data_IF_181387031045
#
_entry.id   IF_181387031045
#
_cell.length_a   1.000
_cell.length_b   1.000
_cell.length_c   1.000
_cell.angle_alpha   90.00
_cell.angle_beta   90.00
_cell.angle_gamma   90.00
#
_symmetry.space_group_name_H-M   'P 1'
#
loop_
_entity.id
_entity.type
_entity.pdbx_description
1 polymer ?
#
# COMPACT_ATOMS: atom_id res chain seq x y z
N UNK A 1 -23.91 -14.41 10.42
CA UNK A 1 -22.12 -15.10 10.58
C UNK A 1 -22.21 -16.34 9.97
N UNK A 2 -21.54 -17.20 8.84
CA UNK A 2 -21.51 -18.14 8.08
C UNK A 2 -19.90 -18.25 8.49
N UNK A 3 -19.61 -19.38 9.08
CA UNK A 3 -17.88 -19.83 8.72
C UNK A 3 -17.66 -20.17 7.76
N UNK A 4 -17.19 -19.94 6.77
CA UNK A 4 -15.95 -19.85 5.88
C UNK A 4 -15.72 -21.16 6.65
N UNK A 5 -15.73 -22.35 6.03
CA UNK A 5 -14.60 -23.32 6.47
C UNK A 5 -13.48 -23.52 5.55
N UNK A 6 -12.35 -23.39 6.21
CA UNK A 6 -11.26 -23.39 5.32
C UNK A 6 -11.04 -25.35 4.77
N UNK A 7 -11.83 -25.19 3.12
CA UNK A 7 -11.47 -26.73 2.77
C UNK A 7 -9.99 -26.48 2.02
N UNK A 8 -9.02 -27.38 3.09
CA UNK A 8 -7.80 -27.30 2.33
C UNK A 8 -6.82 -28.16 3.38
N UNK A 9 -6.92 -27.82 4.49
CA UNK A 9 -6.25 -28.99 5.91
C UNK A 9 -6.32 -27.97 7.22
N UNK A 10 -7.55 -28.76 7.79
CA UNK A 10 -7.85 -28.53 9.22
C UNK A 10 -6.90 -29.20 10.09
N UNK A 11 -5.75 -28.62 10.12
CA UNK A 11 -4.66 -29.01 11.04
C UNK A 11 -5.01 -28.25 12.28
N UNK A 12 -6.08 -29.13 12.71
CA UNK A 12 -6.98 -28.89 14.00
C UNK A 12 -5.67 -28.72 15.29
N UNK A 13 -4.43 -28.09 15.10
CA UNK A 13 -3.64 -28.15 17.07
C UNK A 13 -4.21 -27.36 17.65
N UNK A 14 -5.16 -27.75 18.61
CA UNK A 14 -5.52 -27.96 19.75
C UNK A 14 -3.96 -28.42 20.76
N UNK A 15 -3.24 -28.04 20.57
CA UNK A 15 -1.50 -28.34 21.65
C UNK A 15 -1.32 -27.40 22.09
N UNK A 16 -1.69 -27.23 22.94
CA UNK A 16 -0.75 -25.98 24.17
C UNK A 16 0.27 -26.98 24.82
N UNK A 17 0.96 -26.61 24.11
CA UNK A 17 2.19 -27.29 24.29
C UNK A 17 3.35 -26.47 25.31
N UNK A 18 3.16 -26.91 26.55
CA UNK A 18 4.09 -26.42 27.32
C UNK A 18 5.32 -26.90 27.26
N UNK A 19 5.87 -26.09 26.64
CA UNK A 19 7.77 -26.40 26.39
C UNK A 19 8.29 -26.08 27.43
N UNK A 20 8.05 -27.06 28.52
CA UNK A 20 8.78 -27.47 29.51
C UNK A 20 10.04 -27.98 29.76
N UNK A 21 10.99 -27.46 29.45
CA UNK A 21 12.52 -28.27 29.84
C UNK A 21 13.25 -26.65 29.65
N UNK A 22 14.34 -26.90 30.14
CA UNK A 22 14.91 -26.14 31.16
C UNK A 22 15.61 -24.73 30.16
N UNK A 23 15.57 -23.27 30.66
CA UNK A 23 16.20 -22.51 29.69
C UNK A 23 15.34 -21.61 29.18
N UNK A 24 14.14 -20.17 29.26
CA UNK A 24 13.48 -19.75 28.64
C UNK A 24 12.54 -20.06 28.35
N UNK A 25 11.18 -19.62 29.23
CA UNK A 25 10.22 -19.60 28.62
C UNK A 25 9.31 -18.91 27.12
N UNK A 26 9.80 -19.59 26.30
CA UNK A 26 8.84 -18.95 25.18
C UNK A 26 7.79 -19.17 25.18
N UNK A 27 6.54 -17.83 24.58
CA UNK A 27 5.28 -18.35 25.15
C UNK A 27 4.70 -19.22 23.64
N UNK A 28 3.82 -20.25 24.30
CA UNK A 28 3.46 -21.06 23.68
C UNK A 28 2.84 -20.76 22.20
N UNK A 29 3.02 -21.29 20.91
CA UNK A 29 2.35 -20.90 19.67
C UNK A 29 0.84 -20.64 20.11
N UNK A 30 0.41 -19.61 19.04
CA UNK A 30 -1.25 -19.63 19.30
C UNK A 30 -1.60 -19.45 17.84
N UNK A 31 -2.63 -20.22 17.37
CA UNK A 31 -2.76 -20.78 15.81
C UNK A 31 -4.79 -19.42 15.69
N UNK A 32 -4.72 -18.50 16.13
CA UNK A 32 -5.77 -17.86 16.39
C UNK A 32 -6.61 -17.50 14.84
N UNK A 33 -5.41 -16.77 14.12
CA UNK A 33 -5.67 -15.99 12.65
C UNK A 33 -4.53 -16.64 11.84
N UNK A 34 -4.88 -16.68 10.49
CA UNK A 34 -3.78 -16.80 9.51
C UNK A 34 -2.54 -16.35 9.44
N UNK A 35 -2.45 -15.16 10.03
CA UNK A 35 -1.17 -14.55 10.55
C UNK A 35 -0.17 -15.44 11.38
N UNK A 36 -0.96 -15.80 12.06
CA UNK A 36 -0.34 -16.50 13.42
C UNK A 36 0.64 -17.85 12.68
N UNK A 37 -0.33 -18.46 11.89
CA UNK A 37 0.10 -20.10 11.18
C UNK A 37 1.40 -19.47 10.35
N UNK A 38 1.11 -18.81 9.16
CA UNK A 38 2.27 -17.93 8.55
C UNK A 38 3.71 -17.63 9.53
N UNK A 39 3.30 -16.99 10.40
CA UNK A 39 4.38 -16.41 11.29
C UNK A 39 5.49 -17.66 11.95
N UNK A 40 4.40 -18.46 12.69
CA UNK A 40 5.01 -19.58 12.85
C UNK A 40 5.54 -20.95 11.42
N UNK A 41 5.17 -20.68 10.68
CA UNK A 41 5.82 -21.18 9.31
C UNK A 41 7.02 -20.10 9.14
N UNK A 42 7.08 -19.02 8.75
CA UNK A 42 8.01 -18.24 8.69
C UNK A 42 9.60 -18.75 9.87
N UNK A 43 9.10 -18.78 11.11
CA UNK A 43 10.07 -19.34 12.00
C UNK A 43 10.54 -20.39 12.03
N UNK A 44 9.64 -21.48 11.37
CA UNK A 44 10.45 -22.80 11.09
C UNK A 44 11.37 -22.71 9.81
N UNK A 45 10.76 -22.67 9.06
CA UNK A 45 11.63 -22.07 7.51
C UNK A 45 12.99 -21.34 7.59
N UNK A 46 13.05 -20.79 8.57
CA UNK A 46 14.09 -19.47 9.00
C UNK A 46 14.95 -20.60 9.49
N UNK A 47 14.27 -21.44 10.69
CA UNK A 47 15.44 -22.59 11.58
C UNK A 47 15.61 -23.60 10.83
N UNK A 48 15.37 -24.09 10.44
CA UNK A 48 15.43 -24.77 9.26
C UNK A 48 16.68 -24.94 8.66
N UNK A 49 16.95 -23.45 7.83
CA UNK A 49 18.42 -22.89 7.53
C UNK A 49 19.29 -23.04 8.12
N UNK A 50 19.02 -22.34 9.16
CA UNK A 50 20.05 -22.00 10.29
C UNK A 50 20.73 -24.01 11.12
N UNK A 51 19.52 -24.76 11.24
CA UNK A 51 19.96 -25.86 11.83
C UNK A 51 20.95 -26.74 11.23
N UNK A 52 20.90 -27.02 9.93
CA UNK A 52 21.71 -27.02 8.90
C UNK A 52 23.34 -26.48 9.30
N UNK A 53 23.27 -25.21 9.63
CA UNK A 53 24.48 -24.65 9.83
C UNK A 53 24.87 -24.86 11.42
N UNK A 54 24.44 -25.08 11.84
CA UNK A 54 24.71 -25.38 13.57
C UNK A 54 25.16 -26.76 13.73
N UNK A 55 24.36 -27.82 13.28
CA UNK A 55 24.63 -29.38 13.16
C UNK A 55 26.15 -29.21 12.31
N UNK A 56 26.86 -28.72 12.29
CA UNK A 56 27.89 -28.35 11.67
C UNK A 56 28.75 -28.29 12.02
N UNK A 57 28.59 -27.48 13.37
CA UNK A 57 29.65 -26.89 13.84
C UNK A 57 29.69 -27.01 15.70
N UNK A 58 30.32 -28.30 16.10
CA UNK A 58 29.89 -28.73 17.16
C UNK A 58 30.48 -27.85 18.84
N UNK A 59 30.81 -27.10 18.24
CA UNK A 59 31.14 -25.51 19.40
C UNK A 59 29.81 -24.99 19.99
N UNK A 60 28.79 -24.88 18.67
CA UNK A 60 27.92 -24.35 19.24
C UNK A 60 27.19 -24.93 20.44
N UNK A 61 26.54 -24.84 21.31
CA UNK A 61 25.59 -25.22 22.62
C UNK A 61 24.31 -24.53 22.13
N UNK A 62 23.27 -25.67 21.56
CA UNK A 62 22.31 -24.96 20.85
C UNK A 62 21.02 -24.45 22.09
N UNK A 63 21.09 -25.26 23.04
CA UNK A 63 20.17 -24.54 23.96
C UNK A 63 20.97 -23.27 24.64
N UNK A 64 21.94 -22.96 24.97
CA UNK A 64 22.67 -21.29 24.93
C UNK A 64 21.96 -20.82 23.72
N UNK A 65 22.12 -20.81 22.41
CA UNK A 65 21.26 -20.10 21.39
C UNK A 65 20.29 -19.97 21.48
N UNK A 66 19.61 -21.09 21.50
CA UNK A 66 17.80 -21.20 21.69
C UNK A 66 17.28 -20.03 22.70
N UNK A 67 18.41 -19.65 23.85
CA UNK A 67 18.06 -18.68 24.99
C UNK A 67 18.46 -17.29 24.62
N UNK A 68 19.40 -17.12 23.90
CA UNK A 68 19.76 -16.10 23.28
C UNK A 68 18.79 -15.33 22.39
N UNK A 69 18.07 -16.40 21.36
CA UNK A 69 17.37 -15.86 20.34
C UNK A 69 15.79 -15.61 21.15
N UNK A 70 15.33 -16.19 21.94
CA UNK A 70 13.84 -15.99 22.71
C UNK A 70 14.90 -14.51 23.53
N UNK A 71 15.80 -14.50 24.45
CA UNK A 71 16.10 -13.62 24.78
C UNK A 71 16.39 -12.00 24.16
N UNK A 72 16.99 -11.93 22.96
CA UNK A 72 16.97 -11.60 22.04
C UNK A 72 15.96 -10.38 21.02
N UNK A 73 15.22 -11.74 21.02
CA UNK A 73 13.49 -11.01 20.66
C UNK A 73 12.76 -9.94 21.49
N UNK A 74 12.83 -10.33 23.13
CA UNK A 74 12.08 -9.80 24.37
C UNK A 74 12.87 -8.89 24.90
N UNK A 75 13.71 -8.68 24.70
CA UNK A 75 15.48 -7.83 25.25
C UNK A 75 15.29 -8.11 26.65
N UNK A 76 16.40 -9.66 26.98
CA UNK A 76 16.36 -10.14 28.15
C UNK A 76 18.10 -10.21 27.69
N UNK A 77 18.69 -9.94 29.05
CA UNK A 77 20.16 -9.95 29.02
C UNK A 77 20.84 -11.17 29.50
N UNK A 78 21.94 -11.50 29.19
CA UNK A 78 22.57 -12.82 29.76
C UNK A 78 23.84 -12.26 29.11
N UNK A 79 25.04 -13.58 29.57
CA UNK A 79 26.67 -13.55 29.23
C UNK A 79 27.59 -14.97 28.61
N UNK A 80 26.89 -15.69 27.77
CA UNK A 80 27.53 -17.11 26.97
C UNK A 80 27.67 -16.75 25.68
N UNK A 81 28.63 -17.48 25.00
CA UNK A 81 29.14 -16.51 23.40
C UNK A 81 28.04 -16.83 22.82
N UNK A 82 27.53 -18.87 22.59
CA UNK A 82 26.46 -18.76 21.99
C UNK A 82 25.01 -18.20 22.00
N UNK A 83 24.99 -17.78 23.31
CA UNK A 83 23.77 -17.08 23.87
C UNK A 83 23.83 -15.79 23.58
N UNK A 84 25.55 -14.54 23.26
CA UNK A 84 25.21 -13.72 22.56
C UNK A 84 24.71 -13.54 21.18
N UNK A 85 25.63 -14.69 20.34
CA UNK A 85 25.17 -14.88 18.76
C UNK A 85 23.32 -14.80 19.05
N UNK A 86 22.71 -15.96 19.93
CA UNK A 86 20.99 -16.04 19.60
C UNK A 86 20.82 -14.44 20.24
N UNK A 87 21.33 -14.00 21.16
CA UNK A 87 21.05 -12.84 21.29
C UNK A 87 20.49 -11.85 19.59
N UNK A 88 22.31 -11.04 19.47
CA UNK A 88 21.80 -10.91 17.90
C UNK A 88 20.88 -11.45 16.96
N UNK A 89 20.69 -12.34 17.07
CA UNK A 89 19.81 -13.08 16.48
C UNK A 89 18.23 -12.71 16.29
N UNK A 90 17.65 -12.99 17.69
CA UNK A 90 16.63 -12.71 18.31
C UNK A 90 16.39 -10.88 18.20
N UNK A 91 17.55 -10.28 18.12
CA UNK A 91 17.44 -9.00 18.18
C UNK A 91 17.13 -8.31 16.94
N UNK A 92 17.59 -8.72 16.06
CA UNK A 92 17.63 -8.63 14.11
C UNK A 92 15.96 -9.60 13.65
N UNK A 93 15.60 -10.36 14.43
CA UNK A 93 13.95 -10.77 14.11
C UNK A 93 12.98 -10.14 14.95
N UNK A 94 13.29 -8.99 15.87
CA UNK A 94 12.51 -8.33 16.58
C UNK A 94 12.56 -7.44 15.83
N UNK A 95 13.74 -6.27 15.40
CA UNK A 95 14.01 -5.48 14.64
C UNK A 95 13.20 -5.44 12.72
N UNK A 96 13.17 -6.63 12.36
CA UNK A 96 12.77 -6.87 11.07
C UNK A 96 11.21 -6.78 11.35
N UNK A 97 10.61 -7.90 12.23
CA UNK A 97 9.15 -7.61 12.35
C UNK A 97 8.46 -6.51 12.57
N UNK A 98 9.42 -5.78 13.69
CA UNK A 98 8.56 -4.62 14.13
C UNK A 98 8.29 -3.80 12.71
N UNK A 99 8.94 -3.86 11.84
CA UNK A 99 8.75 -3.04 10.30
C UNK A 99 7.54 -3.23 9.63
N UNK A 100 7.22 -5.11 9.87
CA UNK A 100 6.01 -5.75 9.41
C UNK A 100 5.60 -6.25 10.28
N UNK A 101 4.00 -5.59 10.20
CA UNK A 101 3.02 -5.52 11.28
C UNK A 101 1.99 -7.01 11.20
N UNK A 102 2.34 -8.05 9.90
CA UNK A 102 1.55 -8.98 9.29
C UNK A 102 2.32 -9.81 10.35
N UNK A 103 3.41 -10.25 10.66
CA UNK A 103 4.26 -11.41 11.48
C UNK A 103 3.95 -11.05 12.94
N UNK A 104 3.24 -11.97 13.29
CA UNK A 104 3.42 -12.09 14.90
C UNK A 104 4.36 -12.71 15.56
N UNK A 105 5.32 -11.91 16.28
CA UNK A 105 6.79 -12.16 16.85
C UNK A 105 6.72 -13.18 17.43
N UNK A 106 5.65 -13.36 18.41
CA UNK A 106 5.51 -15.07 19.60
C UNK A 106 5.34 -16.15 18.90
N UNK A 107 4.43 -16.14 17.48
CA UNK A 107 4.69 -17.06 16.88
C UNK A 107 5.37 -17.69 16.00
N UNK A 108 6.18 -16.48 15.50
CA UNK A 108 7.23 -16.71 14.65
C UNK A 108 8.53 -17.28 15.82
N UNK A 109 8.98 -16.76 17.22
CA UNK A 109 9.88 -16.90 17.59
C UNK A 109 9.35 -18.41 18.66
N UNK A 110 7.86 -18.83 18.40
CA UNK A 110 7.76 -19.98 18.45
C UNK A 110 7.94 -21.49 17.48
N UNK A 111 7.68 -21.04 16.66
CA UNK A 111 8.47 -21.45 14.75
C UNK A 111 10.04 -21.64 15.05
N UNK A 112 10.72 -20.63 15.23
CA UNK A 112 12.06 -21.18 15.34
C UNK A 112 12.51 -21.97 16.13
N UNK A 113 11.91 -21.93 17.60
CA UNK A 113 12.33 -22.16 18.66
C UNK A 113 11.76 -24.35 18.48
N UNK A 114 10.73 -24.36 18.14
CA UNK A 114 10.27 -25.47 17.65
C UNK A 114 10.98 -26.40 16.85
N UNK A 115 11.22 -25.98 15.55
CA UNK A 115 12.50 -26.17 14.66
C UNK A 115 13.49 -26.88 14.81
N UNK A 116 14.15 -25.84 15.63
CA UNK A 116 15.63 -25.70 16.75
C UNK A 116 15.74 -26.96 17.76
N UNK A 117 14.60 -27.38 17.85
CA UNK A 117 14.72 -28.58 18.92
C UNK A 117 13.87 -29.59 18.68
N UNK A 118 13.69 -29.62 17.43
CA UNK A 118 13.06 -30.70 16.58
C UNK A 118 11.63 -31.22 16.97
N UNK A 119 11.02 -30.05 17.04
CA UNK A 119 9.48 -30.32 18.35
C UNK A 119 8.13 -29.35 17.52
N UNK A 120 8.85 -29.06 15.87
CA UNK A 120 7.99 -28.58 15.25
C UNK A 120 6.76 -29.30 14.95
N UNK A 121 5.64 -28.81 14.84
CA UNK A 121 4.45 -29.58 14.36
C UNK A 121 3.94 -29.49 12.75
N UNK A 122 4.79 -28.88 12.49
CA UNK A 122 4.80 -28.82 10.81
C UNK A 122 6.38 -29.35 10.46
N UNK A 123 6.31 -29.65 8.59
CA UNK A 123 7.44 -29.58 8.16
C UNK A 123 8.03 -28.76 7.53
N UNK A 124 9.07 -28.62 6.39
CA UNK A 124 9.15 -27.69 5.64
C UNK A 124 8.73 -27.91 4.49
N UNK A 125 7.62 -28.93 4.12
CA UNK A 125 6.87 -28.42 2.78
C UNK A 125 5.53 -28.13 3.25
N UNK A 126 5.08 -28.25 4.95
CA UNK A 126 3.70 -28.14 5.43
C UNK A 126 3.65 -26.35 5.52
N UNK A 127 5.32 -25.87 6.16
CA UNK A 127 5.52 -24.68 6.06
C UNK A 127 5.59 -23.52 5.01
N UNK A 128 6.13 -24.12 3.86
CA UNK A 128 5.83 -23.72 1.94
C UNK A 128 4.29 -23.69 1.70
N UNK A 129 3.58 -24.61 2.07
CA UNK A 129 2.42 -24.77 1.79
C UNK A 129 1.30 -23.24 2.83
N UNK A 130 2.05 -23.40 3.19
CA UNK A 130 0.85 -22.37 4.35
C UNK A 130 1.51 -21.22 3.90
N UNK A 131 2.80 -20.71 3.44
CA UNK A 131 2.93 -19.58 2.51
C UNK A 131 2.60 -19.02 1.63
N UNK A 132 2.32 -20.45 0.71
CA UNK A 132 1.62 -19.87 -0.79
C UNK A 132 0.01 -19.82 -0.45
N UNK A 133 -0.52 -20.86 0.50
CA UNK A 133 -1.92 -20.20 0.55
C UNK A 133 -2.02 -18.93 1.02
N UNK A 134 -1.74 -18.66 2.16
CA UNK A 134 -1.38 -17.33 2.73
C UNK A 134 -1.50 -15.89 1.88
N UNK A 135 -0.25 -16.15 0.64
CA UNK A 135 -0.16 -15.38 -0.44
C UNK A 135 -1.31 -15.28 -1.58
N UNK A 136 -1.76 -16.40 -2.10
CA UNK A 136 -2.51 -16.96 -2.61
C UNK A 136 -3.95 -15.48 -2.21
N UNK A 137 -4.02 -15.91 -0.57
CA UNK A 137 -5.54 -15.48 -0.15
C UNK A 137 -5.09 -14.00 -0.19
N UNK A 138 -3.71 -13.43 0.12
CA UNK A 138 -3.34 -12.07 0.31
C UNK A 138 -3.98 -11.09 -0.77
N UNK A 139 -3.30 -12.04 -2.49
CA UNK A 139 -3.36 -11.86 -3.77
C UNK A 139 -5.16 -11.63 -4.24
N UNK A 140 -5.57 -12.52 -3.45
CA UNK A 140 -7.18 -12.62 -3.74
C UNK A 140 -7.62 -11.23 -3.37
N UNK A 141 -7.58 -11.07 -2.43
CA UNK A 141 -7.87 -10.12 -1.35
C UNK A 141 -7.51 -8.36 -1.77
N UNK A 142 -6.40 -7.95 -2.35
CA UNK A 142 -5.95 -6.84 -3.12
C UNK A 142 -6.79 -7.31 -3.86
N UNK A 143 -6.76 -8.16 -5.30
CA UNK A 143 -7.27 -8.39 -6.04
C UNK A 143 -9.02 -7.45 -6.07
N UNK A 144 -9.29 -7.97 -4.89
CA UNK A 144 -10.77 -8.16 -4.47
C UNK A 144 -10.81 -6.68 -4.05
N UNK A 145 -10.17 -5.94 -3.39
CA UNK A 145 -10.57 -4.48 -2.98
C UNK A 145 -10.02 -3.50 -3.60
N UNK A 146 -8.94 -4.02 -4.84
CA UNK A 146 -9.17 -3.06 -6.19
C UNK A 146 -10.01 -3.02 -6.71
N UNK A 147 -10.92 -4.51 -7.01
CA UNK A 147 -12.06 -4.72 -7.97
C UNK A 147 -12.91 -3.35 -7.23
N UNK A 148 -13.32 -3.64 -5.79
CA UNK A 148 -14.41 -3.09 -5.30
C UNK A 148 -13.94 -1.59 -5.08
N UNK A 149 -12.52 -0.79 -5.26
CA UNK A 149 -12.36 0.28 -5.28
C UNK A 149 -12.77 0.98 -6.50
N UNK A 150 -12.45 0.40 -7.91
CA UNK A 150 -13.00 0.58 -9.55
C UNK A 150 -14.32 0.82 -9.67
N UNK A 151 -15.15 -0.30 -9.05
CA UNK A 151 -16.44 -0.03 -8.90
C UNK A 151 -16.93 1.05 -8.45
N UNK A 152 -16.63 1.14 -7.34
CA UNK A 152 -16.63 2.50 -6.76
C UNK A 152 -16.39 3.92 -7.43
N UNK A 153 -15.58 3.79 -7.82
CA UNK A 153 -14.62 4.99 -9.11
C UNK A 153 -15.69 5.28 -10.13
N UNK A 154 -16.27 4.08 -10.46
CA UNK A 154 -16.92 3.77 -11.75
C UNK A 154 -18.43 4.40 -11.54
N UNK A 155 -18.78 3.78 -10.50
CA UNK A 155 -19.82 4.53 -9.99
C UNK A 155 -20.44 5.86 -9.63
N UNK A 156 -19.24 6.28 -9.14
CA UNK A 156 -19.34 7.60 -8.72
C UNK A 156 -19.03 8.81 -10.16
N UNK A 157 -18.07 8.31 -10.53
CA UNK A 157 -18.09 8.85 -12.25
C UNK A 157 -19.00 8.97 -12.85
N UNK A 158 -19.84 7.71 -13.03
CA UNK A 158 -20.80 7.85 -13.84
C UNK A 158 -22.08 8.92 -13.46
N UNK A 159 -22.10 8.78 -11.80
CA UNK A 159 -23.37 9.55 -11.34
C UNK A 159 -22.69 11.15 -11.38
N UNK A 160 -21.59 11.42 -11.32
CA UNK A 160 -20.93 13.01 -11.40
C UNK A 160 -21.39 13.49 -13.30
N UNK A 161 -21.10 12.07 -13.82
CA UNK A 161 -21.62 12.75 -15.62
C UNK A 161 -23.05 13.29 -15.63
N UNK A 162 -23.82 12.06 -15.23
CA UNK A 162 -25.49 12.28 -15.17
C UNK A 162 -25.59 13.72 -14.45
N UNK A 163 -25.20 14.02 -13.08
CA UNK A 163 -25.24 15.61 -12.74
C UNK A 163 -24.75 17.03 -13.64
N UNK A 164 -23.88 16.65 -14.04
CA UNK A 164 -22.76 17.72 -14.85
C UNK A 164 -24.16 17.75 -16.45
N UNK A 165 -24.35 16.79 -16.89
CA UNK A 165 -25.66 16.69 -18.12
C UNK A 165 -26.67 17.31 -17.84
N UNK A 166 -26.97 17.17 -16.51
CA UNK A 166 -28.37 18.21 -16.06
C UNK A 166 -28.03 19.53 -15.42
N UNK A 167 -26.82 20.15 -14.99
CA UNK A 167 -26.45 21.55 -15.29
C UNK A 167 -26.38 22.39 -16.31
N UNK A 168 -27.21 23.14 -16.71
CA UNK A 168 -27.14 23.98 -17.60
C UNK A 168 -26.27 24.84 -17.77
N UNK A 169 -25.05 25.35 -16.43
CA UNK A 169 -24.26 25.98 -16.44
C UNK A 169 -23.00 25.45 -16.64
N UNK A 170 -23.08 24.11 -17.08
CA UNK A 170 -21.66 23.57 -17.44
C UNK A 170 -22.02 23.46 -19.00
N UNK A 171 -20.76 23.60 -19.85
CA UNK A 171 -20.73 23.70 -21.40
C UNK A 171 -19.36 22.58 -21.13
N UNK A 172 -19.96 21.43 -22.81
CA UNK A 172 -19.18 20.10 -22.96
C UNK A 172 -18.46 20.87 -24.67
N UNK A 173 -17.44 20.51 -24.70
CA UNK A 173 -16.47 20.50 -26.05
C UNK A 173 -16.62 19.20 -26.85
N UNK A 174 -16.10 19.57 -27.95
CA UNK A 174 -16.16 18.38 -28.52
C UNK A 174 -14.95 17.14 -28.59
N UNK A 175 -14.07 17.49 -27.45
CA UNK A 175 -13.31 16.50 -27.35
C UNK A 175 -13.83 15.64 -26.20
N UNK A 176 -14.95 16.07 -25.21
CA UNK A 176 -15.72 15.89 -24.09
C UNK A 176 -15.48 16.39 -22.81
N UNK A 177 -14.12 17.45 -22.67
CA UNK A 177 -14.12 17.84 -22.11
C UNK A 177 -15.05 19.06 -21.32
N UNK A 178 -15.29 19.06 -20.23
CA UNK A 178 -16.63 19.91 -19.43
C UNK A 178 -16.35 21.16 -18.36
N UNK A 179 -16.75 21.83 -18.77
CA UNK A 179 -16.46 23.41 -17.83
C UNK A 179 -17.67 23.75 -17.12
N UNK A 180 -17.37 24.37 -16.19
CA UNK A 180 -18.16 25.78 -15.45
C UNK A 180 -17.30 27.10 -15.78
N UNK A 181 -17.91 27.58 -16.09
CA UNK A 181 -17.11 29.37 -15.44
C UNK A 181 -17.82 29.92 -14.06
N UNK A 182 -17.12 30.22 -13.12
CA UNK A 182 -17.21 30.73 -11.94
C UNK A 182 -17.07 32.06 -11.74
N UNK A 183 -15.88 32.25 -12.39
CA UNK A 183 -15.80 33.68 -12.92
C UNK A 183 -14.90 34.43 -14.27
N UNK A 184 -15.72 34.78 -14.77
CA UNK A 184 -14.68 35.48 -16.21
C UNK A 184 -14.18 36.76 -16.07
N UNK A 185 -12.93 36.50 -16.23
CA UNK A 185 -11.96 37.29 -16.44
C UNK A 185 -11.95 38.49 -17.67
N UNK A 186 -11.10 39.22 -17.56
CA UNK A 186 -11.29 39.98 -19.11
C UNK A 186 -9.73 40.34 -19.69
N UNK A 187 -9.06 39.18 -19.05
CA UNK A 187 -7.60 39.67 -19.73
C UNK A 187 -7.32 38.99 -21.10
N UNK A 188 -5.86 39.02 -21.65
CA UNK A 188 -6.20 37.77 -22.94
C UNK A 188 -6.12 36.55 -22.86
N UNK A 189 -6.54 35.49 -23.61
CA UNK A 189 -6.45 34.27 -23.79
C UNK A 189 -5.28 33.57 -24.19
N UNK A 190 -4.67 32.75 -23.09
CA UNK A 190 -3.76 31.61 -23.59
C UNK A 190 -3.56 31.01 -24.54
N UNK A 191 -2.77 31.03 -25.68
CA UNK A 191 -2.60 30.07 -26.90
C UNK A 191 -1.67 28.67 -26.45
N UNK A 192 -1.64 27.41 -27.26
CA UNK A 192 -1.42 26.23 -26.66
C UNK A 192 0.44 26.38 -26.29
N UNK A 193 0.99 27.88 -26.78
CA UNK A 193 2.60 27.28 -26.76
C UNK A 193 2.95 28.35 -25.28
N UNK A 194 1.78 29.23 -25.02
CA UNK A 194 2.20 29.83 -23.55
C UNK A 194 2.41 29.50 -21.93
N UNK A 195 2.98 30.05 -21.39
CA UNK A 195 3.14 29.66 -19.96
C UNK A 195 1.79 30.57 -19.17
N UNK A 196 1.30 29.57 -18.61
CA UNK A 196 0.47 30.28 -17.20
C UNK A 196 0.71 30.19 -16.11
N UNK A 197 0.47 30.95 -15.20
CA UNK A 197 0.38 31.03 -13.61
C UNK A 197 -1.10 30.96 -12.86
N UNK A 198 -0.92 29.48 -11.91
CA UNK A 198 -2.33 29.41 -11.79
C UNK A 198 -2.68 28.90 -10.37
N UNK A 199 -3.74 29.28 -9.64
CA UNK A 199 -3.99 28.48 -8.22
C UNK A 199 -4.79 26.99 -9.13
N UNK A 200 -4.94 26.59 -8.73
CA UNK A 200 -5.73 24.88 -8.39
C UNK A 200 -5.48 23.68 -7.75
N UNK A 201 -6.61 23.36 -7.33
CA UNK A 201 -7.00 22.09 -6.94
C UNK A 201 -7.58 21.13 -7.70
N UNK A 202 -6.79 19.83 -7.86
CA UNK A 202 -7.03 18.29 -8.40
C UNK A 202 -7.94 17.54 -7.41
N UNK A 203 -8.90 17.00 -7.50
CA UNK A 203 -9.19 15.68 -7.08
C UNK A 203 -10.30 14.83 -8.20
N UNK A 204 -10.01 13.40 -7.98
CA UNK A 204 -10.66 12.25 -8.47
C UNK A 204 -12.30 12.73 -8.02
N UNK A 205 -12.90 11.53 -8.58
CA UNK A 205 -14.56 11.12 -8.34
C UNK A 205 -14.99 11.15 -7.52
N UNK A 206 -14.45 10.81 -6.36
CA UNK A 206 -14.71 10.14 -4.90
C UNK A 206 -14.06 11.30 -4.18
N UNK A 207 -13.71 12.90 -4.34
CA UNK A 207 -13.28 13.68 -3.78
C UNK A 207 -11.94 13.97 -2.60
N UNK A 208 -10.81 12.91 -3.62
CA UNK A 208 -9.55 12.77 -2.93
C UNK A 208 -9.07 13.65 -3.52
N UNK A 209 -8.36 14.93 -2.81
CA UNK A 209 -7.23 15.79 -3.67
C UNK A 209 -5.89 14.98 -3.74
N UNK A 210 -5.44 15.04 -5.14
CA UNK A 210 -3.94 14.37 -5.83
C UNK A 210 -3.21 15.42 -5.95
N UNK A 211 -3.54 16.99 -5.98
CA UNK A 211 -2.69 17.58 -6.31
C UNK A 211 -3.06 19.40 -6.06
N UNK A 212 -2.94 19.82 -5.00
CA UNK A 212 -3.44 21.11 -4.74
C UNK A 212 -2.41 22.45 -4.52
N UNK A 213 -1.89 23.51 -6.08
CA UNK A 213 -1.36 24.41 -5.60
C UNK A 213 -1.78 25.50 -4.00
N UNK A 214 -2.79 25.34 -3.66
CA UNK A 214 -3.48 26.11 -2.34
C UNK A 214 -2.75 25.89 -1.52
N UNK A 215 -2.07 23.99 -0.87
CA UNK A 215 -1.38 23.41 -0.02
C UNK A 215 -0.21 24.13 -0.13
N UNK A 216 0.13 24.67 -1.37
CA UNK A 216 1.96 24.59 -1.42
C UNK A 216 1.69 26.27 -0.82
N UNK A 217 0.53 27.32 -0.44
CA UNK A 217 0.54 28.82 -0.69
C UNK A 217 1.31 29.12 -1.88
N UNK A 218 1.59 28.81 -2.98
CA UNK A 218 2.09 29.64 -4.17
C UNK A 218 1.45 29.26 -5.39
N UNK A 219 1.24 30.03 -6.32
CA UNK A 219 1.07 29.58 -7.72
C UNK A 219 1.77 29.14 -8.51
N UNK A 220 1.38 27.98 -9.57
CA UNK A 220 2.13 26.96 -9.92
C UNK A 220 2.52 27.65 -11.23
N UNK A 221 3.33 28.07 -11.57
CA UNK A 221 3.68 28.19 -13.67
C UNK A 221 3.80 26.91 -14.41
N UNK A 222 2.96 26.83 -15.27
CA UNK A 222 3.12 25.60 -16.27
C UNK A 222 3.30 25.85 -17.86
N UNK A 223 4.03 25.34 -18.83
CA UNK A 223 4.07 25.69 -20.09
C UNK A 223 2.97 24.89 -20.44
N UNK A 224 2.08 25.29 -21.66
CA UNK A 224 0.48 24.85 -21.58
C UNK A 224 0.63 23.43 -22.84
N UNK A 225 1.49 23.52 -23.37
CA UNK A 225 2.12 22.24 -23.98
C UNK A 225 2.86 21.33 -23.19
N UNK A 226 3.36 21.12 -22.05
CA UNK A 226 3.63 20.12 -21.35
C UNK A 226 2.67 19.78 -20.38
N UNK A 227 1.28 20.22 -20.17
CA UNK A 227 0.38 19.28 -19.30
C UNK A 227 -0.46 18.64 -19.97
N UNK A 228 -1.41 18.16 -19.43
CA UNK A 228 -2.42 17.12 -19.52
C UNK A 228 -3.16 17.84 -21.04
N UNK A 229 -3.88 17.20 -22.01
CA UNK A 229 -4.44 17.91 -23.00
C UNK A 229 -5.73 18.62 -22.57
N UNK A 230 -6.39 18.27 -21.92
CA UNK A 230 -7.49 18.69 -20.85
C UNK A 230 -7.23 20.39 -20.07
N UNK A 231 -5.91 20.15 -19.75
CA UNK A 231 -5.44 21.33 -19.42
C UNK A 231 -5.19 22.51 -20.40
N UNK A 232 -4.22 21.84 -21.60
CA UNK A 232 -4.29 22.96 -22.59
C UNK A 232 -5.50 23.40 -23.27
N UNK A 233 -6.23 22.60 -23.50
CA UNK A 233 -7.33 23.36 -23.82
C UNK A 233 -8.47 24.06 -22.83
N UNK A 234 -9.03 23.28 -21.91
CA UNK A 234 -9.39 24.35 -20.94
C UNK A 234 -8.99 25.36 -20.75
N UNK A 235 -7.52 25.90 -20.40
CA UNK A 235 -7.09 27.52 -20.51
C UNK A 235 -7.13 28.47 -21.39
N UNK A 236 -7.42 27.35 -22.94
CA UNK A 236 -7.52 28.44 -24.09
C UNK A 236 -8.82 28.80 -23.84
N UNK A 237 -9.63 28.37 -23.05
CA UNK A 237 -11.19 28.79 -23.03
C UNK A 237 -11.20 29.60 -22.17
N UNK A 238 -10.37 30.06 -21.09
CA UNK A 238 -10.25 31.16 -20.04
C UNK A 238 -9.12 32.20 -20.21
N UNK A 239 -10.15 33.17 -20.41
CA UNK A 239 -9.16 34.82 -20.04
C UNK A 239 -8.56 34.90 -18.96
N UNK A 240 -7.63 35.85 -19.44
CA UNK A 240 -6.72 36.25 -17.70
C UNK A 240 -7.92 36.64 -16.38
N UNK A 241 -7.98 36.38 -14.88
CA UNK A 241 -8.21 36.47 -14.13
C UNK A 241 -9.66 35.71 -14.26
N UNK A 242 -9.61 34.70 -14.67
CA UNK A 242 -10.45 33.95 -15.18
C UNK A 242 -11.00 33.08 -13.58
N UNK A 243 -11.89 32.43 -13.20
CA UNK A 243 -11.98 30.94 -12.54
C UNK A 243 -13.26 30.26 -13.20
N UNK A 244 -12.35 28.97 -13.42
CA UNK A 244 -13.20 28.13 -14.07
C UNK A 244 -13.04 26.37 -13.16
N UNK A 245 -14.40 25.57 -13.29
CA UNK A 245 -14.39 24.63 -12.66
C UNK A 245 -13.94 23.42 -13.97
N UNK A 246 -13.48 22.58 -14.21
CA UNK A 246 -12.74 22.00 -15.33
C UNK A 246 -13.59 20.68 -14.88
N UNK A 247 -13.72 19.46 -15.50
CA UNK A 247 -13.73 17.98 -15.61
C UNK A 247 -13.27 17.62 -16.85
N UNK A 248 -12.14 16.77 -16.37
CA UNK A 248 -11.33 15.84 -17.59
C UNK A 248 -11.48 14.95 -17.33
N UNK A 249 -11.74 14.50 -18.67
CA UNK A 249 -11.79 12.72 -18.75
C UNK A 249 -11.05 11.98 -19.21
N UNK A 250 -10.48 10.51 -18.33
CA UNK A 250 -9.07 10.24 -18.77
C UNK A 250 -8.21 9.84 -19.93
N UNK A 251 -8.93 9.88 -21.09
CA UNK A 251 -8.42 10.37 -22.36
C UNK A 251 -7.95 11.56 -22.37
N UNK A 252 -8.31 12.68 -21.64
CA UNK A 252 -7.70 14.21 -21.76
C UNK A 252 -6.58 14.13 -20.46
N UNK A 253 -6.13 13.35 -19.42
CA UNK A 253 -5.79 13.02 -18.68
C UNK A 253 -4.73 11.64 -18.38
N UNK A 254 -4.68 11.32 -17.55
CA UNK A 254 -3.99 10.58 -17.26
C UNK A 254 -4.49 8.73 -18.00
N UNK A 255 -5.60 8.31 -18.34
CA UNK A 255 -6.06 7.39 -18.37
C UNK A 255 -7.24 6.89 -17.98
N UNK A 256 -8.03 5.96 -18.47
CA UNK A 256 -9.61 5.58 -17.74
C UNK A 256 -9.07 4.67 -16.57
N UNK A 257 -10.48 4.70 -15.93
CA UNK A 257 -10.74 4.03 -14.74
C UNK A 257 -10.19 2.16 -15.13
N UNK A 258 -9.19 1.59 -14.24
CA UNK A 258 -8.74 0.31 -14.51
C UNK A 258 -7.74 0.08 -15.00
N UNK A 259 -7.28 1.35 -16.31
CA UNK A 259 -5.91 1.40 -16.94
C UNK A 259 -4.69 1.31 -15.74
N UNK A 260 -3.87 0.93 -16.01
CA UNK A 260 -2.33 1.26 -15.10
C UNK A 260 -1.71 2.23 -15.40
N UNK A 261 -1.36 3.59 -14.74
CA UNK A 261 -1.14 4.88 -14.98
C UNK A 261 -0.55 4.84 -14.01
N UNK A 262 0.73 5.91 -13.65
CA UNK A 262 1.21 7.11 -13.08
C UNK A 262 0.68 8.10 -12.42
N UNK A 263 -0.90 8.26 -12.91
CA UNK A 263 -1.52 9.58 -12.40
C UNK A 263 -2.86 8.88 -12.16
N UNK A 264 -3.89 9.80 -11.44
CA UNK A 264 -5.26 9.31 -11.31
C UNK A 264 -5.98 9.02 -12.36
N UNK A 265 -7.23 8.42 -12.52
CA UNK A 265 -7.68 7.26 -13.80
C UNK A 265 -9.32 8.35 -13.71
N UNK A 266 -9.89 8.10 -14.72
CA UNK A 266 -10.85 8.77 -14.91
C UNK A 266 -11.36 9.95 -14.85
N UNK A 267 -12.26 10.47 -14.59
CA UNK A 267 -12.84 11.79 -14.45
C UNK A 267 -12.12 12.98 -13.22
N UNK A 268 -11.68 13.78 -13.78
CA UNK A 268 -10.48 14.53 -12.75
C UNK A 268 -11.37 15.66 -12.79
N UNK A 269 -11.67 16.36 -11.57
CA UNK A 269 -12.14 17.78 -11.31
C UNK A 269 -10.99 18.56 -11.43
N UNK A 270 -11.00 19.74 -11.65
CA UNK A 270 -10.10 20.60 -11.36
C UNK A 270 -10.81 22.03 -11.46
N UNK A 271 -10.47 22.89 -10.34
CA UNK A 271 -11.07 24.00 -9.98
C UNK A 271 -9.60 24.82 -10.08
N UNK A 272 -9.42 25.98 -11.00
CA UNK A 272 -8.30 26.37 -11.93
C UNK A 272 -9.02 28.09 -11.65
N UNK A 273 -8.28 29.11 -11.19
CA UNK A 273 -7.89 30.51 -11.59
C UNK A 273 -6.61 30.80 -12.19
N UNK A 274 -6.74 31.42 -13.23
CA UNK A 274 -6.22 31.45 -14.75
C UNK A 274 -5.56 33.11 -13.45
N UNK A 275 -4.13 33.18 -13.58
CA UNK A 275 -3.82 34.91 -12.58
C UNK A 275 -2.81 35.26 -13.64
N UNK A 276 -2.19 34.87 -14.38
CA UNK A 276 -1.47 35.48 -15.45
C UNK A 276 -1.10 34.42 -16.56
N UNK A 277 -0.75 35.21 -17.66
CA UNK A 277 -0.81 34.31 -19.32
C UNK A 277 0.74 35.08 -19.33
N UNK A 278 1.71 34.19 -19.61
CA UNK A 278 2.86 34.88 -20.58
C UNK A 278 3.37 34.42 -21.42
N UNK A 279 2.86 35.18 -22.97
CA UNK A 279 3.13 35.18 -24.27
C UNK A 279 4.39 34.07 -24.62
N UNK A 280 4.01 33.64 -25.36
CA UNK A 280 5.43 32.45 -26.33
C UNK A 280 6.81 33.36 -26.33
N UNK A 281 7.98 33.56 -26.47
CA UNK A 281 8.72 34.03 -26.87
C UNK A 281 8.72 33.98 -28.46
N UNK A 282 7.97 34.75 -29.23
CA UNK A 282 8.68 34.09 -31.01
C UNK A 282 9.80 34.41 -31.19
#
# INVERSE_FOLDING_TARGET
>A
MKKILLGGATILFSVGMLLSSCGGKVKPAKFTSDTDSVSYAIGVLNASQMKTYFQQDSTIKLDDLIQGIIDGAYEKGGKSSSYMQGYGMGDNFRQGIEQDTTINLDNFIAGVVAELRDKSVIDQDAANRILQEFQVKMQQKQAEEARLANEKKVNAEKKILEELAADADVQKTESGLMYKVETMGTGIKPSADDTVTVHYKGTDVLGEVFDSSYDRNEPAEFPLNGVIKGWTEGFQLMPEGSKFTLWIPGNLAYGEIGEQTYGPTGLLKFECELIKVTPAKK
#
